data_IF_230220258456
#
_entry.id   IF_230220258456
#
_cell.length_a   1.000
_cell.length_b   1.000
_cell.length_c   1.000
_cell.angle_alpha   90.00
_cell.angle_beta   90.00
_cell.angle_gamma   90.00
#
_symmetry.space_group_name_H-M   'P 1'
#
loop_
_entity.id
_entity.type
_entity.pdbx_description
1 polymer ?
#
# COMPACT_ATOMS: atom_id res chain seq x y z
N UNK A 1 -10.15 5.31 -11.35
CA UNK A 1 -9.10 5.15 -12.16
C UNK A 1 -9.98 5.25 -12.80
N UNK A 2 -11.23 5.07 -13.56
CA UNK A 2 -11.59 5.42 -14.80
C UNK A 2 -11.33 6.65 -15.59
N UNK A 3 -11.23 7.84 -14.26
CA UNK A 3 -11.02 9.34 -14.99
C UNK A 3 -9.42 9.56 -15.07
N UNK A 4 -8.84 8.70 -14.43
CA UNK A 4 -7.35 8.93 -14.32
C UNK A 4 -6.44 8.14 -15.74
N UNK A 5 -7.03 7.03 -15.94
CA UNK A 5 -6.72 6.22 -16.95
C UNK A 5 -7.31 6.74 -18.60
N UNK A 6 -7.94 7.45 -18.45
CA UNK A 6 -8.76 7.55 -19.71
C UNK A 6 -9.99 6.69 -20.15
N UNK A 7 -10.91 7.21 -21.10
CA UNK A 7 -11.82 6.21 -21.03
C UNK A 7 -11.36 5.13 -22.30
N UNK A 8 -10.35 4.84 -22.62
CA UNK A 8 -9.98 3.69 -23.71
C UNK A 8 -8.78 2.91 -22.96
N UNK A 9 -9.56 2.34 -21.23
CA UNK A 9 -10.06 1.03 -21.38
C UNK A 9 -10.73 0.38 -22.42
N UNK A 10 -10.06 -0.52 -23.11
CA UNK A 10 -10.53 -1.77 -23.99
C UNK A 10 -11.65 -2.48 -23.15
N UNK A 11 -12.81 -2.21 -23.38
CA UNK A 11 -14.23 -2.31 -22.30
C UNK A 11 -14.05 -3.52 -22.90
N UNK A 12 -14.06 -4.39 -23.85
CA UNK A 12 -14.44 -5.77 -24.13
C UNK A 12 -13.45 -6.78 -24.38
N UNK A 13 -12.10 -6.56 -24.12
CA UNK A 13 -11.36 -8.00 -23.82
C UNK A 13 -11.49 -8.60 -22.59
N UNK A 14 -11.99 -10.04 -22.56
CA UNK A 14 -11.27 -11.11 -21.59
C UNK A 14 -10.11 -11.38 -21.02
N UNK A 15 -9.11 -10.12 -21.57
CA UNK A 15 -8.01 -10.51 -20.36
C UNK A 15 -7.99 -9.10 -19.64
N UNK A 16 -9.10 -8.41 -19.21
CA UNK A 16 -9.34 -7.30 -17.77
C UNK A 16 -9.91 -8.12 -16.71
N UNK A 17 -10.52 -9.45 -16.99
CA UNK A 17 -10.92 -10.04 -15.62
C UNK A 17 -9.81 -10.54 -14.69
N UNK A 18 -8.48 -10.99 -15.62
CA UNK A 18 -7.60 -11.63 -14.57
C UNK A 18 -6.75 -10.76 -13.49
N UNK A 19 -6.49 -9.56 -14.46
CA UNK A 19 -5.51 -8.33 -13.62
C UNK A 19 -6.47 -8.18 -12.45
N UNK A 20 -7.83 -7.68 -12.39
CA UNK A 20 -9.15 -7.40 -11.89
C UNK A 20 -9.08 -8.55 -10.70
N UNK A 21 -9.43 -9.64 -10.61
CA UNK A 21 -9.08 -10.81 -10.01
C UNK A 21 -8.10 -10.74 -8.79
N UNK A 22 -6.55 -10.45 -9.53
CA UNK A 22 -5.39 -10.37 -8.80
C UNK A 22 -5.66 -9.45 -8.13
N UNK A 23 -5.61 -8.37 -8.60
CA UNK A 23 -5.77 -7.10 -7.80
C UNK A 23 -6.98 -6.77 -6.37
N UNK A 24 -7.92 -7.80 -6.21
CA UNK A 24 -9.35 -7.69 -5.21
C UNK A 24 -8.34 -8.75 -4.31
N UNK A 25 -7.60 -10.04 -5.35
CA UNK A 25 -6.90 -11.20 -4.10
C UNK A 25 -5.90 -10.38 -3.22
N UNK A 26 -5.05 -9.37 -4.03
CA UNK A 26 -4.03 -8.83 -3.63
C UNK A 26 -4.76 -7.93 -2.21
N UNK A 27 -5.74 -7.53 -2.45
CA UNK A 27 -6.14 -6.52 -1.46
C UNK A 27 -6.58 -7.29 -0.27
N UNK A 28 -7.28 -8.65 -0.57
CA UNK A 28 -7.51 -9.28 0.50
C UNK A 28 -7.07 -9.58 1.30
N UNK A 29 -5.58 -10.08 1.19
CA UNK A 29 -4.22 -10.53 2.08
C UNK A 29 -3.51 -9.46 2.15
N UNK A 30 -3.68 -8.05 2.10
CA UNK A 30 -3.34 -6.63 2.57
C UNK A 30 -4.31 -6.70 4.30
N UNK A 31 -5.17 -6.85 3.87
CA UNK A 31 -6.33 -6.48 4.74
C UNK A 31 -5.68 -7.58 5.78
N UNK A 32 -5.95 -9.08 5.39
CA UNK A 32 -6.03 -9.84 6.47
C UNK A 32 -4.67 -9.93 6.98
N UNK A 33 -3.48 -9.74 6.19
CA UNK A 33 -1.99 -9.62 6.72
C UNK A 33 -2.27 -8.53 8.13
N UNK A 34 -2.62 -7.48 7.59
CA UNK A 34 -2.78 -6.57 9.08
C UNK A 34 -3.58 -6.81 10.08
N UNK A 35 -4.42 -7.15 9.34
CA UNK A 35 -5.37 -7.64 10.70
C UNK A 35 -4.72 -9.11 11.53
N UNK A 36 -4.03 -10.09 10.99
CA UNK A 36 -3.19 -10.72 11.56
C UNK A 36 -1.94 -10.97 12.59
N UNK A 37 -1.15 -9.78 11.86
CA UNK A 37 -0.27 -9.39 12.26
C UNK A 37 -0.50 -8.73 13.29
N UNK A 38 -1.40 -7.64 13.90
CA UNK A 38 -2.08 -6.76 15.14
C UNK A 38 -2.91 -7.40 15.78
N UNK A 39 -3.41 -9.17 15.35
CA UNK A 39 -3.71 -10.18 16.40
C UNK A 39 -2.75 -11.26 17.12
N UNK A 40 -1.94 -11.64 16.27
CA UNK A 40 -0.91 -13.27 16.46
C UNK A 40 -0.24 -12.35 17.43
N UNK A 41 0.77 -11.29 17.06
CA UNK A 41 2.10 -10.67 17.46
C UNK A 41 1.93 -9.85 18.03
N UNK A 42 0.86 -9.74 19.11
CA UNK A 42 0.55 -9.02 19.89
C UNK A 42 2.31 -8.77 21.14
N UNK A 43 3.08 -8.09 21.29
CA UNK A 43 4.27 -8.24 22.53
C UNK A 43 5.30 -8.55 22.08
N UNK A 44 5.39 -8.99 20.40
CA UNK A 44 6.72 -9.54 19.79
C UNK A 44 7.29 -7.58 19.17
N UNK A 45 8.85 -8.23 19.25
CA UNK A 45 9.48 -7.25 18.85
C UNK A 45 8.97 -6.69 17.60
N UNK A 46 9.15 -5.49 16.97
CA UNK A 46 8.31 -5.00 15.64
C UNK A 46 9.77 -5.33 14.88
N UNK A 47 10.99 -5.11 14.87
CA UNK A 47 12.22 -6.12 14.11
C UNK A 47 12.09 -7.57 13.78
N UNK A 48 11.57 -8.34 14.45
CA UNK A 48 11.59 -9.61 14.53
C UNK A 48 10.68 -10.24 13.49
N UNK A 49 9.00 -8.87 13.64
CA UNK A 49 8.25 -9.19 12.60
C UNK A 49 9.03 -8.69 11.01
N UNK A 50 9.50 -7.71 11.19
CA UNK A 50 9.64 -7.13 9.92
C UNK A 50 10.97 -8.04 9.20
N UNK A 51 11.69 -8.65 10.03
CA UNK A 51 12.70 -9.83 9.43
C UNK A 51 12.44 -11.19 9.29
N UNK A 52 11.14 -11.83 9.56
CA UNK A 52 11.16 -12.82 9.23
C UNK A 52 10.09 -12.57 8.59
N UNK A 53 8.87 -11.40 8.13
CA UNK A 53 8.04 -11.31 6.78
C UNK A 53 9.06 -11.18 5.60
N UNK A 54 10.47 -10.08 6.13
CA UNK A 54 10.98 -9.78 5.08
C UNK A 54 11.66 -11.52 4.23
N UNK A 55 12.04 -11.93 4.75
CA UNK A 55 12.50 -13.60 4.34
C UNK A 55 11.85 -14.62 4.37
N UNK A 56 10.68 -14.77 4.83
CA UNK A 56 10.00 -15.35 3.84
C UNK A 56 9.36 -14.94 2.81
N UNK A 57 8.94 -13.46 2.65
CA UNK A 57 9.17 -13.10 0.93
C UNK A 57 10.15 -13.76 -0.12
N UNK A 58 11.54 -13.17 0.45
CA UNK A 58 12.76 -13.55 -0.12
C UNK A 58 12.60 -15.08 -0.45
N UNK A 59 12.32 -16.10 0.44
CA UNK A 59 12.52 -17.27 0.07
C UNK A 59 11.44 -17.61 -0.81
N UNK A 60 10.13 -16.99 -0.51
CA UNK A 60 9.22 -17.64 -1.63
C UNK A 60 9.36 -17.10 -2.68
N UNK A 61 9.92 -15.99 -3.27
CA UNK A 61 10.27 -15.00 -4.17
C UNK A 61 11.44 -15.65 -4.74
N UNK A 62 12.23 -16.63 -4.10
CA UNK A 62 13.39 -16.73 -4.28
C UNK A 62 13.56 -17.87 -5.42
N UNK A 63 12.50 -19.16 -5.82
CA UNK A 63 12.39 -20.32 -6.83
C UNK A 63 11.62 -19.23 -8.34
N UNK A 64 10.96 -18.33 -8.23
CA UNK A 64 10.51 -17.53 -9.57
C UNK A 64 11.76 -16.43 -9.55
N UNK A 65 12.64 -15.89 -8.70
CA UNK A 65 13.88 -15.06 -9.51
C UNK A 65 14.44 -15.74 -10.32
N UNK A 66 14.69 -17.03 -9.79
CA UNK A 66 15.76 -18.19 -10.28
C UNK A 66 15.47 -18.51 -11.36
N UNK A 67 13.87 -18.19 -12.03
CA UNK A 67 13.91 -18.69 -13.79
C UNK A 67 13.43 -17.41 -14.62
N UNK A 68 13.46 -16.26 -13.79
CA UNK A 68 13.06 -14.98 -14.37
C UNK A 68 14.81 -14.17 -14.24
N UNK A 69 15.55 -15.09 -14.91
CA UNK A 69 17.15 -13.96 -14.48
C UNK A 69 17.32 -12.89 -15.80
N UNK A 70 17.60 -11.71 -15.19
CA UNK A 70 17.63 -10.72 -16.47
C UNK A 70 18.86 -11.22 -17.38
N UNK A 71 18.75 -11.25 -18.58
CA UNK A 71 19.51 -11.30 -19.60
C UNK A 71 20.63 -11.43 -19.48
N UNK A 72 21.15 -9.79 -19.26
CA UNK A 72 22.00 -8.55 -18.64
C UNK A 72 22.82 -8.40 -17.60
N UNK A 73 23.51 -8.71 -16.92
CA UNK A 73 23.97 -8.23 -15.56
C UNK A 73 23.54 -6.37 -15.67
N UNK A 74 22.80 -6.30 -14.02
CA UNK A 74 22.63 -4.91 -14.12
C UNK A 74 23.92 -3.84 -13.95
N UNK A 75 23.75 -2.79 -14.29
CA UNK A 75 24.83 -1.86 -13.82
C UNK A 75 25.14 -1.00 -12.32
N UNK A 76 25.89 -0.98 -12.17
CA UNK A 76 26.05 -0.48 -10.43
C UNK A 76 24.85 0.48 -10.17
N UNK A 77 24.62 1.26 -11.34
CA UNK A 77 23.66 2.28 -10.90
C UNK A 77 22.11 1.43 -10.70
N UNK A 78 21.82 0.60 -11.01
CA UNK A 78 20.77 -0.40 -10.93
C UNK A 78 20.59 -1.14 -9.65
N UNK A 79 21.81 -1.54 -9.62
CA UNK A 79 22.05 -2.12 -8.46
C UNK A 79 21.91 -1.30 -7.07
N UNK A 80 22.50 0.17 -7.20
CA UNK A 80 22.34 0.85 -5.70
C UNK A 80 20.92 1.41 -5.96
N UNK A 81 20.43 1.55 -6.77
CA UNK A 81 19.12 2.18 -6.95
C UNK A 81 18.14 0.87 -6.13
N UNK A 82 18.18 -0.18 -5.97
CA UNK A 82 17.54 -1.28 -5.59
C UNK A 82 18.06 -1.23 -4.41
N UNK A 83 19.19 -1.57 -4.21
CA UNK A 83 19.38 -1.34 -2.78
C UNK A 83 19.12 -0.03 -1.90
N UNK A 84 18.96 0.95 -2.57
CA UNK A 84 18.44 1.63 -1.53
C UNK A 84 16.91 2.03 -1.52
N UNK A 85 16.29 1.66 -2.62
CA UNK A 85 14.68 0.81 -2.20
C UNK A 85 14.35 0.17 -1.05
N UNK A 86 15.30 -1.22 -0.93
CA UNK A 86 15.10 -2.54 -0.12
C UNK A 86 15.65 -2.14 1.04
N UNK A 87 16.72 -0.95 1.61
CA UNK A 87 16.93 -0.65 2.87
C UNK A 87 15.73 0.42 3.14
N UNK A 88 15.74 1.77 2.70
CA UNK A 88 14.76 2.63 2.67
C UNK A 88 13.16 2.83 2.73
N UNK A 89 12.82 1.96 1.48
CA UNK A 89 11.57 1.82 1.35
C UNK A 89 10.88 0.58 1.96
N UNK A 90 11.83 -0.22 2.47
CA UNK A 90 10.85 -1.69 2.40
C UNK A 90 11.60 -1.62 4.17
N UNK A 91 12.59 -2.12 4.05
CA UNK A 91 13.32 -2.42 5.24
C UNK A 91 12.93 -1.63 6.61
N UNK A 92 13.45 -0.40 6.48
CA UNK A 92 13.07 0.70 7.39
C UNK A 92 11.93 1.43 7.63
N UNK A 93 10.98 1.81 6.32
CA UNK A 93 9.70 1.45 5.88
C UNK A 93 8.42 0.35 6.89
N UNK A 94 8.99 -0.70 6.79
CA UNK A 94 8.45 -2.32 7.64
C UNK A 94 8.37 -1.64 9.32
N UNK A 95 9.92 -1.45 9.70
CA UNK A 95 9.98 -1.50 10.48
C UNK A 95 9.06 -0.34 11.37
N UNK A 96 9.14 1.09 11.48
CA UNK A 96 8.32 1.74 11.03
C UNK A 96 6.47 1.79 11.50
N UNK A 97 6.33 0.87 10.49
CA UNK A 97 4.78 0.06 10.24
C UNK A 97 4.48 -0.50 11.54
N UNK A 98 5.47 -1.36 11.81
CA UNK A 98 5.30 -2.39 13.07
C UNK A 98 4.97 -1.42 13.97
N UNK A 99 6.28 -0.85 14.28
CA UNK A 99 6.40 0.05 15.42
C UNK A 99 5.23 1.26 15.52
N UNK A 100 4.47 1.53 14.53
CA UNK A 100 3.56 2.91 14.58
C UNK A 100 2.05 1.56 14.79
N UNK A 101 1.94 0.25 13.97
CA UNK A 101 0.74 -0.63 14.83
C UNK A 101 0.59 -0.90 16.35
N UNK A 102 1.95 -0.90 16.77
CA UNK A 102 2.66 -1.02 18.41
C UNK A 102 2.06 0.00 19.40
N UNK A 103 2.74 1.37 18.76
CA UNK A 103 1.99 2.15 19.32
C UNK A 103 0.79 3.00 19.66
N UNK A 104 0.24 3.02 17.99
CA UNK A 104 -0.72 3.83 17.76
C UNK A 104 -1.99 3.19 17.35
N UNK A 105 -1.89 1.90 17.07
CA UNK A 105 -3.23 0.80 16.17
C UNK A 105 -3.25 1.16 14.71
N UNK A 106 -3.45 -0.07 14.39
CA UNK A 106 -3.58 -0.53 13.10
C UNK A 106 -4.20 0.47 12.53
N UNK A 107 -6.05 1.16 12.91
CA UNK A 107 -6.89 2.22 12.16
C UNK A 107 -5.64 3.98 11.83
N UNK A 108 -4.83 4.13 12.98
CA UNK A 108 -3.96 5.05 12.70
C UNK A 108 -3.18 4.62 11.66
N UNK A 109 -2.53 3.81 11.44
CA UNK A 109 -1.30 3.23 10.66
C UNK A 109 -2.17 3.60 8.93
N UNK A 110 -3.42 3.15 9.07
CA UNK A 110 -3.71 3.04 7.52
C UNK A 110 -3.71 4.77 6.60
N UNK A 111 -4.07 5.75 7.62
CA UNK A 111 -3.68 7.08 7.45
C UNK A 111 -2.63 7.32 6.77
N UNK A 112 -1.89 6.99 7.13
CA UNK A 112 -0.29 6.78 5.76
C UNK A 112 -0.28 6.02 4.61
N UNK A 113 -1.38 5.37 4.73
CA UNK A 113 -1.26 4.36 3.01
C UNK A 113 -2.51 5.74 2.29
N UNK A 114 -3.44 6.67 2.96
CA UNK A 114 -4.16 7.80 2.34
C UNK A 114 -3.47 8.68 1.80
N UNK A 115 -2.56 9.01 1.97
CA UNK A 115 -1.50 9.66 1.57
C UNK A 115 -0.48 9.57 0.72
N UNK A 116 -0.32 8.17 0.32
CA UNK A 116 0.23 7.62 -0.90
C UNK A 116 0.00 8.35 -2.46
N UNK A 117 -1.47 8.51 -2.47
CA UNK A 117 -2.01 9.12 -4.08
C UNK A 117 -1.37 10.61 -3.76
N UNK A 118 -1.42 11.31 -2.77
CA UNK A 118 -0.83 12.73 -2.98
C UNK A 118 0.59 13.02 -3.34
N UNK A 119 1.37 11.94 -2.59
CA UNK A 119 2.72 11.97 -2.93
C UNK A 119 3.10 11.31 -4.08
N UNK A 120 2.33 10.58 -4.84
CA UNK A 120 2.44 10.02 -6.07
C UNK A 120 2.22 11.30 -7.37
N UNK A 121 1.32 11.58 -7.20
CA UNK A 121 1.35 13.04 -8.21
C UNK A 121 2.65 14.08 -7.66
N UNK A 122 2.87 14.35 -6.29
CA UNK A 122 4.04 15.15 -6.11
C UNK A 122 4.84 15.33 -6.76
N UNK A 123 5.40 13.59 -6.44
CA UNK A 123 6.82 12.77 -7.33
C UNK A 123 6.72 13.17 -8.36
N UNK A 124 5.96 12.35 -9.33
CA UNK A 124 5.62 12.36 -10.13
C UNK A 124 5.88 13.64 -11.01
N UNK A 125 5.20 14.93 -10.79
CA UNK A 125 5.04 16.08 -11.20
C UNK A 125 6.74 16.74 -10.66
N UNK A 126 7.32 16.58 -10.06
CA UNK A 126 8.80 16.65 -9.40
C UNK A 126 9.75 15.89 -10.11
N UNK A 127 9.79 14.71 -10.44
CA UNK A 127 10.70 14.01 -10.92
C UNK A 127 10.68 13.51 -11.98
N UNK A 128 9.38 13.14 -12.39
CA UNK A 128 8.92 12.27 -14.13
C UNK A 128 8.48 13.91 -14.52
N UNK A 129 8.33 14.87 -14.36
CA UNK A 129 8.24 16.06 -15.17
C UNK A 129 6.75 15.76 -15.79
N UNK A 130 5.49 15.28 -15.37
CA UNK A 130 4.61 14.79 -15.68
C UNK A 130 3.54 16.26 -15.19
N UNK A 131 2.93 16.47 -16.66
CA UNK A 131 1.80 17.57 -16.56
C UNK A 131 0.74 16.85 -15.52
N UNK A 132 0.18 18.14 -14.16
CA UNK A 132 -0.76 18.04 -13.77
C UNK A 132 -1.88 18.20 -14.19
N UNK A 133 -2.75 17.78 -14.95
CA UNK A 133 -3.76 18.13 -15.60
C UNK A 133 -4.93 18.36 -15.33
N UNK A 134 -6.04 18.86 -15.01
CA UNK A 134 -7.22 18.87 -14.35
C UNK A 134 -7.92 17.68 -13.73
N UNK A 135 -7.67 16.76 -14.88
CA UNK A 135 -8.41 15.69 -14.63
C UNK A 135 -7.82 14.70 -13.27
N UNK A 136 -6.46 14.88 -13.09
CA UNK A 136 -5.14 14.39 -12.53
C UNK A 136 -6.00 14.92 -10.90
N UNK A 137 -5.50 16.39 -10.74
CA UNK A 137 -6.34 17.12 -9.73
C UNK A 137 -7.74 16.63 -9.07
N UNK A 138 -8.90 16.40 -10.17
CA UNK A 138 -10.05 16.22 -9.89
C UNK A 138 -10.27 14.49 -9.43
N UNK A 139 -9.21 13.79 -9.97
CA UNK A 139 -9.00 12.08 -9.39
C UNK A 139 -8.63 12.32 -7.59
N UNK A 140 -7.57 13.40 -7.83
CA UNK A 140 -6.81 13.59 -6.38
C UNK A 140 -8.14 13.72 -5.38
N UNK A 141 -8.64 15.02 -5.90
CA UNK A 141 -9.83 15.36 -4.91
C UNK A 141 -10.76 14.63 -4.62
N UNK A 142 -11.46 13.83 -5.60
CA UNK A 142 -12.31 12.42 -5.30
C UNK A 142 -11.65 11.42 -4.48
N UNK A 143 -10.64 10.90 -4.13
CA UNK A 143 -9.53 10.04 -3.71
C UNK A 143 -9.68 10.45 -2.44
N UNK A 144 -9.48 12.07 -2.01
CA UNK A 144 -9.28 12.64 -0.45
C UNK A 144 -11.13 12.90 0.06
N UNK A 145 -11.83 12.79 -0.55
CA UNK A 145 -13.12 13.24 -0.36
C UNK A 145 -13.55 11.80 0.37
N UNK A 146 -13.46 10.44 -0.54
CA UNK A 146 -13.78 9.40 -0.04
C UNK A 146 -12.99 9.01 1.31
N UNK A 147 -11.88 8.88 1.37
CA UNK A 147 -11.09 9.13 2.49
C UNK A 147 -11.83 10.02 3.63
N UNK A 148 -12.49 10.75 3.67
CA UNK A 148 -12.68 12.02 4.30
C UNK A 148 -14.21 11.42 4.88
N UNK A 149 -14.83 10.67 3.92
CA UNK A 149 -16.18 10.20 3.99
C UNK A 149 -16.00 8.65 5.02
N UNK A 150 -14.80 7.85 5.02
CA UNK A 150 -14.74 6.82 5.36
C UNK A 150 -13.99 6.59 7.04
N UNK A 151 -12.93 7.77 6.71
CA UNK A 151 -12.64 7.77 7.97
C UNK A 151 -13.55 8.57 9.05
N UNK A 152 -14.06 9.57 8.28
CA UNK A 152 -15.35 9.88 9.83
C UNK A 152 -16.55 9.66 10.07
N UNK A 153 -17.06 8.79 9.16
CA UNK A 153 -18.13 7.56 9.00
C UNK A 153 -17.33 6.50 10.72
N UNK A 154 -16.40 6.16 10.58
CA UNK A 154 -15.49 5.35 11.60
C UNK A 154 -15.44 5.99 13.16
N UNK A 155 -15.38 7.15 12.74
CA UNK A 155 -15.76 8.19 14.12
C UNK A 155 -17.46 8.16 14.62
N UNK A 156 -18.07 8.02 14.12
CA UNK A 156 -19.81 8.45 14.07
C UNK A 156 -19.96 7.12 14.74
N UNK A 157 -19.62 6.15 14.24
CA UNK A 157 -19.80 4.74 14.79
C UNK A 157 -19.89 4.29 16.14
N UNK A 158 -18.35 5.06 16.55
CA UNK A 158 -18.16 5.13 17.91
C UNK A 158 -19.02 5.56 19.03
N UNK A 159 -19.52 7.06 18.28
CA UNK A 159 -20.25 8.23 18.86
C UNK A 159 -21.92 7.19 19.31
N UNK A 160 -22.29 6.63 18.69
CA UNK A 160 -23.78 6.26 18.29
C UNK A 160 -23.81 4.91 19.43
N UNK A 161 -22.53 4.17 19.63
CA UNK A 161 -22.50 2.81 20.23
C UNK A 161 -22.51 3.44 21.64
N UNK A 162 -21.61 4.48 21.94
CA UNK A 162 -21.83 4.66 23.39
C UNK A 162 -22.64 5.22 23.84
N UNK A 163 -23.28 5.66 23.21
CA UNK A 163 -24.79 6.49 23.50
C UNK A 163 -25.47 5.23 23.94
N UNK A 164 -25.82 4.10 23.65
CA UNK A 164 -26.80 2.63 23.55
C UNK A 164 -26.68 2.18 25.12
N UNK A 165 -24.95 2.25 25.23
CA UNK A 165 -24.65 1.34 26.74
C UNK A 165 -24.71 2.18 27.96
N UNK A 166 -25.41 3.31 27.73
CA UNK A 166 -25.54 4.02 29.12
C UNK A 166 -27.01 4.80 28.97
N UNK A 167 -27.83 3.78 28.55
CA UNK A 167 -29.60 3.49 29.41
C UNK A 167 -29.56 1.93 29.71
#
# INVERSE_FOLDING_TARGET
MAVLVGWDAQSGEKGLLLPAGCSLVAALFYGVAGVFSARQFKGERSLDMAIGQQLAAALLLLPFAAVTLPEQVPGVEVTLSVLALAIFCTALAYLLYFALIQNVGAVKTLSVTFLVPVFGILWGALFLNEQVTLATAGGLLIILLSIALVMNARFFGKSILFKFSTK
#
